data_IF_368558094964
#
_entry.id   IF_368558094964
#
_cell.length_a   1.000
_cell.length_b   1.000
_cell.length_c   1.000
_cell.angle_alpha   90.00
_cell.angle_beta   90.00
_cell.angle_gamma   90.00
#
_symmetry.space_group_name_H-M   'P 1'
#
loop_
_entity.id
_entity.type
_entity.pdbx_description
1 polymer ?
#
# COMPACT_ATOMS: atom_id res chain seq x y z
N UNK A 1 21.83 71.61 -29.26
CA UNK A 1 21.44 69.95 -29.07
C UNK A 1 22.30 68.91 -29.11
N UNK A 2 22.57 68.59 -28.03
CA UNK A 2 23.45 67.92 -26.89
C UNK A 2 23.99 66.51 -27.97
N UNK A 3 25.50 66.10 -28.26
CA UNK A 3 25.53 64.65 -28.32
C UNK A 3 26.37 63.95 -27.38
N UNK A 4 26.01 62.68 -27.45
CA UNK A 4 27.08 61.77 -27.53
C UNK A 4 26.81 60.47 -26.95
N UNK A 5 27.40 59.46 -27.70
CA UNK A 5 28.28 58.10 -27.41
C UNK A 5 27.60 56.89 -26.99
N UNK A 6 27.81 55.44 -27.34
CA UNK A 6 27.34 54.15 -26.60
C UNK A 6 28.55 53.92 -25.62
N UNK A 7 28.53 52.56 -25.26
CA UNK A 7 27.25 51.59 -24.14
C UNK A 7 28.48 51.24 -23.30
N UNK A 8 28.05 50.90 -21.82
CA UNK A 8 28.93 50.31 -20.94
C UNK A 8 27.77 49.14 -20.57
N UNK A 9 28.45 47.79 -20.66
CA UNK A 9 28.42 46.32 -20.30
C UNK A 9 28.58 46.60 -18.91
N UNK A 10 27.85 46.32 -17.68
CA UNK A 10 28.05 46.76 -16.53
C UNK A 10 28.56 44.89 -16.04
N UNK A 11 30.12 44.98 -16.08
CA UNK A 11 30.87 43.79 -15.07
C UNK A 11 30.46 43.95 -14.18
N UNK A 12 29.70 42.60 -13.85
CA UNK A 12 29.39 42.18 -12.06
C UNK A 12 30.64 42.03 -11.46
N UNK A 13 31.62 42.51 -11.49
CA UNK A 13 33.24 41.97 -10.81
C UNK A 13 33.22 43.15 -9.37
N UNK A 14 32.06 44.03 -9.36
CA UNK A 14 32.76 45.28 -8.35
C UNK A 14 31.26 44.70 -7.56
N UNK A 15 30.39 44.28 -7.16
CA UNK A 15 29.78 43.89 -5.87
C UNK A 15 30.54 43.70 -4.07
N UNK A 16 31.71 44.16 -4.25
CA UNK A 16 32.70 43.61 -3.09
C UNK A 16 31.74 44.28 -2.24
N UNK A 17 31.11 43.38 -1.11
CA UNK A 17 31.76 43.48 0.70
C UNK A 17 30.77 45.04 1.20
N UNK A 18 29.81 44.94 1.45
CA UNK A 18 29.63 46.01 2.56
C UNK A 18 29.59 45.28 3.98
N UNK A 19 29.51 46.26 5.13
CA UNK A 19 30.69 45.68 6.64
C UNK A 19 29.70 44.70 7.57
N UNK A 20 28.39 43.91 6.85
CA UNK A 20 28.43 42.44 7.61
C UNK A 20 28.36 41.54 6.43
N UNK A 21 28.83 41.98 5.43
CA UNK A 21 28.98 40.31 4.66
C UNK A 21 30.13 39.43 4.87
N UNK A 22 30.59 38.98 6.08
CA UNK A 22 31.50 38.51 6.64
C UNK A 22 32.00 36.80 6.05
N UNK A 23 31.23 36.80 5.06
CA UNK A 23 31.26 35.09 4.27
C UNK A 23 32.39 35.21 3.13
N UNK A 24 32.97 34.67 4.31
CA UNK A 24 34.51 34.32 3.44
C UNK A 24 34.14 33.83 1.98
N UNK A 25 34.64 33.70 1.51
CA UNK A 25 35.09 32.06 -0.35
C UNK A 25 35.12 31.02 0.22
N UNK A 26 35.86 30.60 1.69
CA UNK A 26 36.50 29.24 2.17
C UNK A 26 34.49 28.92 2.86
N UNK A 27 34.29 29.80 3.58
CA UNK A 27 33.09 29.38 4.14
C UNK A 27 31.41 28.88 3.07
N UNK A 28 31.78 29.73 2.06
CA UNK A 28 30.13 29.31 0.95
C UNK A 28 30.99 27.97 0.47
N UNK A 29 32.19 28.03 -0.06
CA UNK A 29 32.45 26.83 0.01
C UNK A 29 32.48 25.13 0.79
N UNK A 30 32.45 25.58 2.63
CA UNK A 30 32.10 24.91 2.95
C UNK A 30 30.44 24.68 3.21
N UNK A 31 29.98 25.34 3.34
CA UNK A 31 28.40 25.37 3.06
C UNK A 31 27.68 24.44 1.72
N UNK A 32 28.07 24.98 0.88
CA UNK A 32 27.93 23.66 -0.55
C UNK A 32 28.30 22.66 -0.22
N UNK A 33 29.58 22.07 0.54
CA UNK A 33 30.17 21.02 0.71
C UNK A 33 29.40 20.17 1.91
N UNK A 34 28.61 20.89 2.67
CA UNK A 34 27.83 20.56 3.81
C UNK A 34 26.26 20.86 2.88
N UNK A 35 25.72 21.21 2.26
CA UNK A 35 24.42 21.35 1.18
C UNK A 35 24.47 19.68 -0.01
N UNK A 36 25.63 19.50 -0.02
CA UNK A 36 25.60 18.12 -1.01
C UNK A 36 25.81 16.97 -0.22
N UNK A 37 26.23 16.97 0.88
CA UNK A 37 26.36 15.41 2.12
C UNK A 37 24.70 15.97 2.29
N UNK A 38 24.47 17.08 3.06
CA UNK A 38 23.13 16.57 2.97
C UNK A 38 21.74 16.49 1.92
N UNK A 39 22.34 16.48 1.11
CA UNK A 39 21.38 15.97 -0.30
C UNK A 39 21.88 14.71 -0.40
N UNK A 40 22.67 14.58 -0.25
CA UNK A 40 23.23 12.83 -0.40
C UNK A 40 22.40 12.19 0.18
N UNK A 41 22.44 12.55 2.06
CA UNK A 41 22.10 11.82 3.14
C UNK A 41 20.43 11.76 2.92
N UNK A 42 19.73 12.62 2.21
CA UNK A 42 18.57 12.88 1.56
C UNK A 42 17.72 11.91 0.80
N UNK A 43 18.86 11.80 -0.01
CA UNK A 43 18.72 11.36 -1.78
C UNK A 43 18.53 9.20 -0.90
N UNK A 44 19.60 9.15 -0.11
CA UNK A 44 19.97 7.99 0.52
C UNK A 44 18.65 7.40 1.23
N UNK A 45 18.18 8.34 1.92
CA UNK A 45 16.91 7.25 3.27
C UNK A 45 15.68 7.97 2.22
N UNK A 46 15.86 8.60 1.13
CA UNK A 46 14.50 8.41 0.40
C UNK A 46 14.54 7.14 -0.41
N UNK A 47 15.38 6.34 -0.49
CA UNK A 47 15.54 5.43 -1.33
C UNK A 47 15.43 4.29 -0.70
N UNK A 48 16.07 4.29 0.90
CA UNK A 48 15.75 3.49 2.15
C UNK A 48 14.41 3.00 1.99
N UNK A 49 13.68 4.31 2.20
CA UNK A 49 12.28 4.44 2.76
C UNK A 49 11.53 3.77 1.35
N UNK A 50 11.57 4.10 0.06
CA UNK A 50 10.96 3.69 -0.79
C UNK A 50 11.02 2.19 -0.94
N UNK A 51 12.02 1.74 -0.80
CA UNK A 51 12.11 0.01 -0.49
C UNK A 51 11.65 -0.45 0.47
N UNK A 52 11.45 0.04 1.56
CA UNK A 52 10.94 -0.54 2.97
C UNK A 52 9.33 -0.41 2.60
N UNK A 53 8.61 0.87 1.85
CA UNK A 53 6.83 0.88 1.71
C UNK A 53 6.98 -0.22 0.32
N UNK A 54 8.16 -0.24 -0.14
CA UNK A 54 7.98 -1.46 -1.30
C UNK A 54 7.96 -2.79 -0.85
N UNK A 55 8.75 -3.52 0.01
CA UNK A 55 8.46 -4.81 0.27
C UNK A 55 7.54 -4.52 1.14
N UNK A 56 6.81 -3.69 2.01
CA UNK A 56 5.40 -3.78 2.91
C UNK A 56 4.09 -3.84 2.27
N UNK A 57 4.32 -2.93 0.99
CA UNK A 57 3.51 -3.08 -0.09
C UNK A 57 2.97 -4.45 -0.65
N UNK A 58 4.25 -5.42 -1.04
CA UNK A 58 4.10 -6.45 -1.83
C UNK A 58 3.76 -7.67 -0.58
N UNK A 59 4.02 -7.09 0.78
CA UNK A 59 3.66 -8.17 1.89
C UNK A 59 2.03 -8.40 1.90
N UNK A 60 1.46 -7.04 1.95
CA UNK A 60 0.18 -6.53 2.14
C UNK A 60 -0.82 -7.51 1.05
N UNK A 61 -0.02 -7.08 -0.48
CA UNK A 61 -0.74 -7.23 -1.74
C UNK A 61 -0.53 -8.71 -1.55
N UNK A 62 0.53 -9.93 -0.99
CA UNK A 62 0.03 -11.36 -1.03
C UNK A 62 -0.59 -11.71 0.34
N UNK A 63 -1.17 -10.91 1.37
CA UNK A 63 -1.64 -11.42 1.98
C UNK A 63 -3.19 -11.29 1.66
N UNK A 64 -4.07 -10.11 0.78
CA UNK A 64 -4.98 -9.64 0.43
C UNK A 64 -5.02 -11.07 -0.91
N UNK A 65 -4.06 -11.39 -1.51
CA UNK A 65 -4.24 -12.32 -2.09
C UNK A 65 -4.94 -13.89 -1.66
N UNK A 66 -4.20 -13.98 -1.04
CA UNK A 66 -4.39 -15.08 0.16
C UNK A 66 -5.96 -15.40 0.86
N UNK A 67 -6.34 -13.84 1.53
CA UNK A 67 -7.44 -13.64 1.49
C UNK A 67 -8.65 -13.89 0.87
N UNK A 68 -8.45 -13.30 -0.59
CA UNK A 68 -9.21 -13.23 -1.37
C UNK A 68 -9.40 -14.66 -2.00
N UNK A 69 -8.20 -15.16 -2.43
CA UNK A 69 -8.82 -17.01 -2.51
C UNK A 69 -9.37 -17.71 -1.70
N UNK A 70 -8.79 -17.79 -0.39
CA UNK A 70 -10.07 -18.41 0.50
C UNK A 70 -11.18 -17.94 0.63
N UNK A 71 -11.77 -16.57 0.80
CA UNK A 71 -12.82 -16.01 0.37
C UNK A 71 -13.53 -17.06 -1.04
N UNK A 72 -13.45 -17.01 -1.88
CA UNK A 72 -13.82 -17.11 -3.21
C UNK A 72 -14.02 -18.81 -2.94
N UNK A 73 -12.94 -19.36 -2.03
CA UNK A 73 -13.34 -21.05 -2.10
C UNK A 73 -13.85 -21.40 -0.62
N UNK A 74 -14.30 -20.87 0.32
CA UNK A 74 -15.06 -20.52 0.99
C UNK A 74 -16.94 -20.54 0.56
N UNK A 75 -16.80 -19.16 -0.15
CA UNK A 75 -17.94 -18.69 -0.60
C UNK A 75 -18.26 -20.26 -2.06
N UNK A 76 -17.19 -20.52 -2.31
CA UNK A 76 -17.59 -22.28 -3.69
C UNK A 76 -18.25 -23.63 -3.08
N UNK A 77 -17.81 -23.30 -2.03
CA UNK A 77 -17.33 -24.83 -1.02
C UNK A 77 -19.22 -24.68 -0.45
N UNK A 78 -19.44 -23.42 -0.13
CA UNK A 78 -20.81 -23.45 0.27
C UNK A 78 -22.11 -23.26 -0.45
N UNK A 79 -21.81 -22.79 -1.99
CA UNK A 79 -22.50 -22.92 -2.95
C UNK A 79 -22.78 -24.36 -3.52
N UNK A 80 -21.82 -25.57 -3.75
CA UNK A 80 -21.74 -26.40 -3.81
C UNK A 80 -22.13 -27.53 -3.33
N UNK A 81 -22.37 -27.34 -1.92
CA UNK A 81 -22.88 -27.78 -0.30
C UNK A 81 -24.63 -27.26 -0.93
N UNK A 82 -24.81 -26.14 -1.05
CA UNK A 82 -26.11 -25.72 -0.91
C UNK A 82 -26.77 -26.23 -2.45
N UNK A 83 -26.36 -26.51 -3.74
CA UNK A 83 -26.70 -26.43 -4.66
C UNK A 83 -26.17 -28.43 -5.04
N UNK A 84 -25.99 -28.87 -4.19
CA UNK A 84 -25.75 -30.58 -4.71
C UNK A 84 -25.02 -30.88 -5.55
N UNK A 85 -23.46 -29.64 -6.33
CA UNK A 85 -23.14 -30.00 -7.39
C UNK A 85 -22.74 -31.15 -7.36
N UNK A 86 -21.54 -31.46 -6.63
CA UNK A 86 -20.96 -33.05 -6.61
C UNK A 86 -21.64 -34.00 -6.12
N UNK A 87 -22.99 -34.22 -5.77
CA UNK A 87 -24.11 -35.02 -5.92
C UNK A 87 -24.56 -35.09 -7.42
N UNK A 88 -24.71 -34.44 -8.33
CA UNK A 88 -25.17 -34.31 -9.14
C UNK A 88 -23.87 -34.61 -10.67
N UNK A 89 -23.19 -34.47 -9.88
CA UNK A 89 -21.74 -34.73 -11.00
C UNK A 89 -21.48 -36.29 -10.70
N UNK A 90 -21.65 -36.67 -9.63
CA UNK A 90 -21.51 -38.33 -9.54
C UNK A 90 -22.81 -39.01 -9.96
N UNK A 91 -23.48 -38.31 -9.89
CA UNK A 91 -24.99 -39.23 -10.35
C UNK A 91 -25.12 -39.36 -12.29
N UNK A 92 -24.31 -38.24 -12.86
CA UNK A 92 -23.76 -38.26 -13.94
C UNK A 92 -22.37 -39.23 -14.60
N UNK A 93 -21.86 -39.12 -13.63
CA UNK A 93 -20.63 -39.90 -14.16
C UNK A 93 -20.69 -41.72 -13.81
N UNK A 94 -22.26 -42.21 -13.28
CA UNK A 94 -22.25 -42.90 -13.17
C UNK A 94 -21.59 -43.79 -12.09
N UNK A 95 -21.29 -43.43 -10.94
CA UNK A 95 -20.25 -43.50 -9.74
C UNK A 95 -21.20 -43.39 -8.72
N UNK A 96 -22.35 -42.42 -8.38
CA UNK A 96 -22.89 -42.38 -7.78
C UNK A 96 -23.51 -44.56 -7.16
N UNK A 97 -22.88 -44.65 -6.35
CA UNK A 97 -24.01 -46.16 -5.70
C UNK A 97 -25.20 -45.96 -5.03
N UNK A 98 -25.96 -46.29 -4.97
CA UNK A 98 -27.35 -46.36 -4.23
C UNK A 98 -27.37 -45.52 -3.22
N UNK A 99 -26.17 -44.75 -2.65
CA UNK A 99 -26.69 -44.29 -1.17
C UNK A 99 -27.75 -43.21 -1.34
N UNK A 100 -28.84 -43.38 -0.23
CA UNK A 100 -30.51 -42.23 -0.56
C UNK A 100 -29.38 -41.57 0.57
N UNK A 101 -29.37 -40.11 0.36
CA UNK A 101 -29.00 -39.00 1.48
C UNK A 101 -30.46 -38.98 2.34
N UNK A 102 -30.18 -39.35 3.73
CA UNK A 102 -31.38 -38.68 4.21
C UNK A 102 -31.65 -37.15 4.74
N UNK A 103 -32.65 -36.78 5.03
CA UNK A 103 -32.72 -35.46 5.64
C UNK A 103 -32.28 -35.11 6.37
N UNK A 104 -31.27 -35.11 7.38
CA UNK A 104 -30.44 -35.43 8.46
C UNK A 104 -29.01 -34.56 7.49
N UNK A 105 -29.01 -35.70 6.74
CA UNK A 105 -27.19 -35.37 6.39
C UNK A 105 -27.18 -34.48 5.37
N UNK A 106 -28.62 -33.88 4.41
CA UNK A 106 -29.01 -32.33 4.03
C UNK A 106 -28.86 -31.04 4.53
N UNK A 107 -29.61 -31.23 6.20
CA UNK A 107 -29.26 -29.91 6.53
C UNK A 107 -28.24 -30.16 7.75
N UNK A 108 -27.44 -31.04 7.49
CA UNK A 108 -26.09 -31.15 8.50
C UNK A 108 -25.27 -30.10 7.02
N UNK A 109 -25.14 -30.66 5.97
CA UNK A 109 -24.38 -30.12 4.44
C UNK A 109 -25.05 -28.25 4.29
N UNK A 110 -26.33 -28.33 4.96
CA UNK A 110 -26.68 -26.32 4.97
C UNK A 110 -25.91 -25.84 6.11
N UNK A 111 -25.79 -26.67 7.31
CA UNK A 111 -25.21 -26.18 8.68
C UNK A 111 -24.09 -25.61 8.33
N UNK A 112 -23.17 -26.96 7.63
CA UNK A 112 -21.81 -26.26 7.20
C UNK A 112 -21.85 -25.17 6.54
N UNK A 113 -22.77 -25.06 5.14
CA UNK A 113 -22.84 -24.18 4.12
C UNK A 113 -23.02 -22.38 4.66
N UNK A 114 -23.83 -22.66 5.83
CA UNK A 114 -23.94 -21.44 6.67
C UNK A 114 -22.84 -21.16 7.21
N UNK A 115 -22.22 -22.17 7.77
CA UNK A 115 -20.71 -21.47 8.46
C UNK A 115 -19.68 -21.07 7.82
N UNK A 116 -19.50 -21.53 6.44
CA UNK A 116 -18.62 -21.38 5.50
C UNK A 116 -18.96 -19.89 5.12
N UNK A 117 -20.00 -19.31 4.57
CA UNK A 117 -20.48 -17.93 4.77
C UNK A 117 -20.34 -17.12 5.88
N UNK A 118 -20.42 -17.89 6.80
CA UNK A 118 -20.25 -16.82 7.97
C UNK A 118 -18.88 -16.72 8.50
N UNK A 119 -17.56 -17.21 8.37
CA UNK A 119 -16.47 -17.43 8.24
C UNK A 119 -15.97 -16.44 7.06
N UNK A 120 -16.75 -16.53 5.95
CA UNK A 120 -16.58 -15.56 4.83
C UNK A 120 -16.39 -14.06 5.02
N UNK A 121 -17.75 -13.67 5.66
CA UNK A 121 -18.08 -12.01 5.82
C UNK A 121 -17.47 -12.20 7.57
N UNK A 122 -16.90 -13.23 8.33
CA UNK A 122 -16.28 -12.51 9.78
C UNK A 122 -14.60 -12.11 8.72
N UNK A 123 -14.22 -12.68 7.95
CA UNK A 123 -12.98 -12.48 7.35
C UNK A 123 -13.26 -10.97 6.58
N UNK A 124 -14.22 -10.62 5.75
CA UNK A 124 -14.15 -9.28 5.05
C UNK A 124 -14.33 -8.25 6.23
N UNK A 125 -15.12 -8.12 7.26
CA UNK A 125 -15.15 -7.28 8.60
C UNK A 125 -14.03 -6.88 9.17
N UNK A 126 -13.27 -8.26 9.75
CA UNK A 126 -11.81 -8.11 10.14
C UNK A 126 -11.33 -7.37 9.16
N UNK A 127 -10.45 -7.43 8.23
CA UNK A 127 -9.88 -6.99 6.84
C UNK A 127 -10.29 -5.48 6.80
N UNK A 128 -12.16 -5.20 6.77
CA UNK A 128 -12.41 -3.50 6.85
C UNK A 128 -12.26 -3.01 8.20
N UNK A 129 -12.59 -3.47 9.40
CA UNK A 129 -11.72 -3.13 10.83
C UNK A 129 -10.23 -3.13 10.54
N UNK A 130 -9.29 -3.52 10.16
CA UNK A 130 -7.78 -3.19 10.38
C UNK A 130 -7.40 -2.06 9.20
N UNK A 131 -8.49 -2.05 7.93
CA UNK A 131 -7.82 -0.64 7.40
C UNK A 131 -8.79 0.43 7.75
N UNK A 132 -9.63 0.28 8.09
CA UNK A 132 -10.19 1.52 9.15
C UNK A 132 -9.30 2.01 10.45
N UNK A 133 -8.90 1.34 10.84
CA UNK A 133 -7.88 1.33 12.56
C UNK A 133 -6.19 1.80 11.66
N UNK A 134 -5.97 1.21 10.09
CA UNK A 134 -4.56 1.87 9.98
C UNK A 134 -4.92 3.28 9.42
N UNK A 135 -6.35 3.78 8.97
CA UNK A 135 -6.60 4.74 8.04
C UNK A 135 -6.31 6.02 9.31
N UNK A 136 -6.97 5.41 10.46
CA UNK A 136 -7.46 6.41 11.92
C UNK A 136 -5.86 6.67 12.35
N UNK A 137 -5.06 5.56 12.62
CA UNK A 137 -3.60 5.86 12.99
C UNK A 137 -2.63 7.01 12.54
N UNK A 138 -2.73 6.79 10.87
CA UNK A 138 -2.47 7.17 10.15
C UNK A 138 -2.86 9.02 10.21
N UNK A 139 -4.03 9.11 10.52
CA UNK A 139 -4.77 10.70 10.52
C UNK A 139 -4.07 10.84 11.69
N UNK A 140 -4.57 10.26 13.15
CA UNK A 140 -3.72 10.63 14.13
C UNK A 140 -2.22 11.28 14.02
N UNK A 141 -1.41 10.58 13.92
CA UNK A 141 0.01 10.75 13.75
C UNK A 141 0.40 11.84 12.64
N UNK A 142 -0.47 12.31 11.69
CA UNK A 142 -0.59 13.49 10.87
C UNK A 142 -0.41 14.69 12.11
N UNK A 143 -1.68 14.77 12.77
CA UNK A 143 -1.92 15.74 13.84
C UNK A 143 -0.95 15.90 14.65
N UNK A 144 -0.35 14.85 15.16
CA UNK A 144 1.04 15.21 15.97
C UNK A 144 2.67 15.40 15.66
N UNK A 145 2.14 15.79 14.20
CA UNK A 145 3.56 16.11 13.27
C UNK A 145 3.38 17.70 13.21
N UNK A 146 2.22 18.58 13.89
CA UNK A 146 2.16 19.78 13.74
C UNK A 146 2.62 20.43 14.68
#
# INVERSE_FOLDING_TARGET
MFRLTFPLCLSSKQLSHGPLATHTHKQSFRQSKEALQTSRRRSQTLRTNFSFQQQLNQEFGARQHTFAQGRRSMQGAAEDLMYDRAYHAERRSGRAGRVYRTAKDRAAEMATARELLHMEENTRRLMKKGRTQRTELFRAQKQWGR
#
